data_IF_111700132001
#
_entry.id   IF_111700132001
#
_cell.length_a   1.000
_cell.length_b   1.000
_cell.length_c   1.000
_cell.angle_alpha   90.00
_cell.angle_beta   90.00
_cell.angle_gamma   90.00
#
_symmetry.space_group_name_H-M   'P 1'
#
loop_
_entity.id
_entity.type
_entity.pdbx_description
1 polymer ?
#
# COMPACT_ATOMS: atom_id res chain seq x y z
N UNK A 1 23.58 -7.88 9.47
CA UNK A 1 23.66 -6.68 9.88
C UNK A 1 22.24 -6.36 11.13
N UNK A 2 22.53 -5.41 12.22
CA UNK A 2 21.53 -5.71 12.95
C UNK A 2 20.58 -3.98 12.16
N UNK A 3 19.22 -4.13 12.21
CA UNK A 3 18.64 -3.68 11.26
C UNK A 3 17.03 -3.20 12.31
N UNK A 4 16.80 -1.83 12.35
CA UNK A 4 16.01 -0.98 12.73
C UNK A 4 14.84 -0.48 11.91
N UNK A 5 13.32 -0.96 12.05
CA UNK A 5 12.05 -0.41 11.28
C UNK A 5 11.43 0.56 11.89
N UNK A 6 11.24 1.61 11.87
CA UNK A 6 9.80 2.49 12.01
C UNK A 6 8.79 2.02 12.65
N UNK A 7 7.66 1.46 12.66
CA UNK A 7 6.71 1.65 13.08
C UNK A 7 5.34 2.07 13.29
N UNK A 8 4.23 2.96 12.98
CA UNK A 8 2.85 3.33 13.74
C UNK A 8 2.10 2.98 14.50
N UNK A 9 2.70 1.82 15.51
CA UNK A 9 1.36 1.23 16.15
C UNK A 9 0.08 1.82 17.02
N UNK A 10 -0.13 3.55 17.07
CA UNK A 10 -0.67 3.95 17.58
C UNK A 10 -1.92 4.46 17.37
N UNK A 11 -2.50 4.28 16.05
CA UNK A 11 -3.81 4.54 15.49
C UNK A 11 -4.50 3.95 14.84
N UNK A 12 -3.76 2.81 14.32
CA UNK A 12 -4.36 1.94 12.73
C UNK A 12 -4.75 1.06 12.92
N UNK A 13 -5.43 -0.16 13.06
CA UNK A 13 -5.58 -1.89 12.65
C UNK A 13 -4.41 -1.65 11.47
N UNK A 14 -3.58 -2.85 11.77
CA UNK A 14 -3.15 -3.26 10.44
C UNK A 14 -3.14 -3.76 8.88
N UNK A 15 -4.44 -3.87 9.14
CA UNK A 15 -5.10 -4.38 7.97
C UNK A 15 -5.78 -2.97 7.49
N UNK A 16 -5.51 -1.71 7.72
CA UNK A 16 -6.08 -0.56 6.93
C UNK A 16 -4.66 0.52 6.55
N UNK A 17 -3.86 -0.03 7.35
CA UNK A 17 -2.81 1.14 7.29
C UNK A 17 -1.26 -0.03 6.39
N UNK A 18 -1.17 0.74 5.31
CA UNK A 18 -0.18 0.02 4.25
C UNK A 18 1.11 0.29 4.78
N UNK A 19 1.14 1.62 5.21
CA UNK A 19 2.68 1.85 5.84
C UNK A 19 3.03 0.81 6.91
N UNK A 20 1.69 0.82 7.85
CA UNK A 20 2.37 0.05 8.88
C UNK A 20 2.64 -1.64 8.23
N UNK A 21 2.06 -2.09 7.27
CA UNK A 21 2.34 -3.37 6.49
C UNK A 21 3.50 -3.52 5.99
N UNK A 22 4.15 -2.71 4.97
CA UNK A 22 5.17 -2.63 4.60
C UNK A 22 6.06 -2.40 5.49
N UNK A 23 5.92 -2.20 6.56
CA UNK A 23 7.44 -1.83 7.56
C UNK A 23 7.88 -3.54 8.59
N UNK A 24 6.27 -3.97 8.65
CA UNK A 24 6.41 -5.76 8.78
C UNK A 24 6.87 -6.66 7.58
N UNK A 25 6.62 -6.47 6.57
CA UNK A 25 7.26 -6.96 5.36
C UNK A 25 8.66 -7.04 4.93
N UNK A 26 9.07 -5.52 5.15
CA UNK A 26 10.31 -5.60 5.00
C UNK A 26 11.07 -5.85 6.22
N UNK A 27 10.70 -5.90 7.27
CA UNK A 27 11.39 -7.05 8.53
C UNK A 27 11.35 -8.47 8.42
N UNK A 28 10.53 -8.68 7.96
CA UNK A 28 10.16 -9.99 7.75
C UNK A 28 11.28 -10.40 6.32
N UNK A 29 11.25 -9.79 5.47
CA UNK A 29 12.32 -9.92 4.07
C UNK A 29 13.47 -9.64 4.23
N UNK A 30 13.93 -8.79 5.18
CA UNK A 30 15.02 -8.47 5.79
C UNK A 30 15.96 -9.71 6.51
N UNK A 31 14.83 -9.77 7.15
CA UNK A 31 14.99 -11.61 8.01
C UNK A 31 15.58 -12.47 7.40
N UNK A 32 14.50 -12.88 6.72
CA UNK A 32 14.76 -13.80 5.76
C UNK A 32 16.37 -13.53 5.07
N UNK A 33 16.79 -12.53 4.24
CA UNK A 33 17.99 -12.30 3.90
C UNK A 33 19.18 -12.36 4.95
N UNK A 34 18.96 -12.88 6.41
CA UNK A 34 19.98 -12.83 7.64
C UNK A 34 20.01 -11.83 8.45
N UNK A 35 19.64 -10.84 8.44
CA UNK A 35 19.38 -9.46 9.15
C UNK A 35 18.59 -10.03 10.61
N UNK A 36 19.48 -9.39 11.36
CA UNK A 36 18.97 -9.23 13.18
C UNK A 36 17.94 -7.72 13.14
N UNK A 37 16.56 -7.77 12.47
CA UNK A 37 15.52 -6.53 12.57
C UNK A 37 14.78 -6.55 13.25
N UNK A 38 14.50 -5.25 13.59
CA UNK A 38 13.63 -4.99 15.19
C UNK A 38 12.81 -3.87 14.64
N UNK A 39 11.47 -4.13 14.77
CA UNK A 39 10.40 -3.20 15.15
C UNK A 39 10.76 -1.62 15.71
N UNK A 40 11.09 -1.02 15.41
CA UNK A 40 10.93 0.43 16.38
C UNK A 40 9.83 1.15 16.54
N UNK A 41 9.22 1.06 17.96
CA UNK A 41 7.97 1.62 18.17
C UNK A 41 7.96 2.53 19.02
N UNK A 42 7.21 3.46 19.16
CA UNK A 42 6.74 4.84 20.02
C UNK A 42 6.00 3.93 20.92
N UNK A 43 6.58 4.68 22.56
CA UNK A 43 6.08 3.70 23.49
C UNK A 43 4.61 3.04 23.41
N UNK A 44 4.28 2.14 24.04
CA UNK A 44 3.90 0.91 23.79
C UNK A 44 2.41 1.58 24.73
N UNK A 45 1.48 2.15 23.81
CA UNK A 45 0.03 2.16 24.19
C UNK A 45 -1.31 0.85 23.83
N UNK A 46 -1.43 0.70 24.66
CA UNK A 46 -2.48 -0.44 25.13
C UNK A 46 -3.59 -0.34 23.46
N UNK A 47 -3.71 -0.95 22.76
CA UNK A 47 -4.40 -0.78 21.31
C UNK A 47 -4.83 -2.03 20.94
N UNK A 48 -5.53 -2.35 20.05
CA UNK A 48 -5.78 -3.54 19.83
C UNK A 48 -4.61 -4.09 18.40
N UNK A 49 -4.48 -2.58 17.46
CA UNK A 49 -3.37 -2.27 16.91
C UNK A 49 -1.66 -3.15 17.78
N UNK A 50 -1.56 -3.05 18.83
CA UNK A 50 -0.60 -3.31 19.50
C UNK A 50 -0.37 -4.50 19.62
N UNK A 51 -1.53 -5.53 20.12
CA UNK A 51 -2.12 -6.30 20.08
C UNK A 51 -1.90 -8.19 18.83
N UNK A 52 -2.11 -6.96 17.92
CA UNK A 52 -2.02 -7.69 16.77
C UNK A 52 -0.54 -7.98 16.26
N UNK A 53 -0.13 -6.59 16.34
CA UNK A 53 1.70 -6.58 16.44
C UNK A 53 2.50 -7.47 16.79
N UNK A 54 2.06 -7.10 18.30
CA UNK A 54 2.89 -8.55 19.21
C UNK A 54 2.67 -9.92 18.85
N UNK A 55 1.40 -10.15 18.40
CA UNK A 55 0.87 -11.99 18.05
C UNK A 55 1.78 -12.22 16.80
N UNK A 56 1.56 -11.30 15.63
CA UNK A 56 2.61 -11.75 14.42
C UNK A 56 3.81 -11.61 14.92
N UNK A 57 4.58 -10.47 15.61
CA UNK A 57 5.84 -10.40 16.09
C UNK A 57 6.48 -12.13 16.53
N UNK A 58 5.29 -12.48 17.50
CA UNK A 58 5.79 -13.66 18.25
C UNK A 58 5.44 -15.10 17.25
N UNK A 59 4.41 -14.76 16.49
CA UNK A 59 4.53 -15.81 15.54
C UNK A 59 5.30 -15.84 14.29
N UNK A 60 6.22 -15.10 14.27
CA UNK A 60 7.09 -14.74 12.72
C UNK A 60 8.40 -14.78 13.41
N UNK A 61 8.86 -14.45 14.57
CA UNK A 61 9.78 -14.77 15.46
C UNK A 61 10.69 -12.85 15.06
N UNK A 62 9.71 -11.76 14.93
CA UNK A 62 10.10 -10.49 14.62
C UNK A 62 10.49 -9.63 16.31
N UNK A 63 11.68 -9.02 16.43
CA UNK A 63 12.35 -8.58 17.49
C UNK A 63 11.31 -6.80 17.50
N UNK A 64 11.15 -6.76 18.88
CA UNK A 64 10.25 -5.44 19.04
C UNK A 64 11.67 -4.67 19.58
N UNK A 65 11.49 -2.78 19.05
CA UNK A 65 12.29 -2.41 20.23
C UNK A 65 11.99 -0.86 20.40
N UNK A 66 11.77 -0.55 21.48
CA UNK A 66 11.25 0.85 21.87
C UNK A 66 12.35 1.82 21.23
N UNK A 67 11.62 3.15 20.82
CA UNK A 67 12.36 3.93 20.74
C UNK A 67 13.89 4.33 21.84
N UNK A 68 13.50 4.55 23.20
CA UNK A 68 14.75 4.99 24.43
C UNK A 68 15.50 3.64 24.01
N UNK A 69 15.19 2.41 23.81
CA UNK A 69 16.23 1.28 23.85
C UNK A 69 17.35 1.44 23.14
N UNK A 70 17.16 2.12 21.37
CA UNK A 70 18.06 1.78 20.15
C UNK A 70 19.10 2.26 20.33
N UNK A 71 19.38 3.16 21.14
CA UNK A 71 20.89 3.49 21.69
C UNK A 71 21.74 2.28 22.22
N UNK A 72 21.11 1.35 23.01
CA UNK A 72 21.82 0.41 23.41
C UNK A 72 22.18 -0.84 22.59
N UNK A 73 21.23 -0.66 21.99
CA UNK A 73 20.97 -1.95 20.91
C UNK A 73 22.25 -1.74 19.93
N UNK A 74 22.99 -0.54 19.35
CA UNK A 74 24.15 -0.51 18.22
C UNK A 74 23.47 -1.02 17.13
N UNK A 75 22.26 -0.58 16.52
CA UNK A 75 21.96 -1.18 15.12
C UNK A 75 22.87 -0.39 14.44
N UNK A 76 23.35 -1.20 13.21
CA UNK A 76 23.32 -0.60 11.51
C UNK A 76 23.04 0.09 11.19
N UNK A 77 21.85 -0.08 10.58
CA UNK A 77 20.85 0.86 10.06
C UNK A 77 19.56 1.31 10.72
N UNK A 78 19.20 2.54 10.68
CA UNK A 78 17.49 2.29 10.92
C UNK A 78 17.23 2.91 9.82
N UNK A 79 15.65 2.07 9.28
CA UNK A 79 14.67 3.00 8.30
C UNK A 79 13.69 3.69 8.93
N UNK A 80 13.41 4.24 8.56
CA UNK A 80 12.56 5.45 9.25
C UNK A 80 11.40 4.96 7.41
N UNK A 81 10.00 4.64 8.16
CA UNK A 81 8.92 4.40 6.91
C UNK A 81 8.08 4.78 8.12
N UNK A 82 7.85 3.93 9.61
CA UNK A 82 5.77 4.43 9.75
C UNK A 82 6.30 5.66 10.70
N UNK A 83 7.52 6.29 11.45
CA UNK A 83 7.76 7.07 12.11
C UNK A 83 8.71 7.44 11.77
N UNK A 84 9.05 9.16 10.93
CA UNK A 84 9.66 9.91 11.25
C UNK A 84 10.79 10.34 12.11
N UNK A 85 11.97 10.37 11.69
CA UNK A 85 13.00 10.36 13.24
C UNK A 85 13.68 11.85 12.94
N UNK A 86 13.56 12.10 13.91
CA UNK A 86 14.03 13.54 13.86
C UNK A 86 15.47 13.62 14.15
N UNK A 87 16.23 14.68 13.47
CA UNK A 87 17.47 15.27 13.59
C UNK A 87 17.71 15.51 15.10
N UNK A 88 17.27 15.67 16.63
CA UNK A 88 17.74 15.53 17.49
C UNK A 88 18.12 13.88 17.67
N UNK A 89 16.42 12.87 17.51
CA UNK A 89 17.02 11.87 18.36
C UNK A 89 18.00 10.87 17.31
N UNK A 90 18.69 11.14 16.15
CA UNK A 90 19.45 11.32 14.98
C UNK A 90 20.72 11.26 15.49
N UNK A 91 21.06 12.19 15.97
CA UNK A 91 22.22 12.62 16.62
C UNK A 91 22.49 12.13 17.99
N UNK A 92 21.38 12.21 18.80
CA UNK A 92 21.53 11.16 19.62
C UNK A 92 21.81 9.89 19.95
N UNK A 93 21.73 9.30 18.69
CA UNK A 93 21.89 7.57 18.33
C UNK A 93 23.13 7.60 17.64
N UNK A 94 23.68 8.48 17.24
CA UNK A 94 24.94 8.58 16.40
C UNK A 94 25.84 9.21 17.20
N UNK A 95 25.72 10.11 18.30
CA UNK A 95 26.81 9.63 19.68
C UNK A 95 27.26 9.04 20.35
N UNK A 96 26.44 7.72 20.09
CA UNK A 96 26.48 6.01 21.15
C UNK A 96 26.94 5.53 20.16
N UNK A 97 27.04 5.54 18.53
CA UNK A 97 27.04 4.52 17.53
C UNK A 97 27.32 5.26 16.49
N UNK A 98 28.69 5.80 16.15
CA UNK A 98 28.61 6.96 15.12
C UNK A 98 28.80 6.55 13.45
N UNK A 99 28.60 5.15 13.30
CA UNK A 99 28.95 4.35 12.40
C UNK A 99 27.32 4.10 11.84
N UNK A 100 25.99 4.21 12.51
CA UNK A 100 24.80 4.03 12.38
C UNK A 100 24.30 4.73 10.83
N UNK A 101 23.86 4.22 9.88
CA UNK A 101 22.84 4.59 9.00
C UNK A 101 21.53 4.83 9.08
N UNK A 102 20.92 6.41 8.10
CA UNK A 102 19.85 6.58 8.16
C UNK A 102 18.79 6.14 6.72
N UNK A 103 18.07 5.39 6.61
CA UNK A 103 17.03 5.21 5.63
C UNK A 103 15.63 5.87 5.40
N UNK A 104 15.30 6.92 4.92
CA UNK A 104 13.95 7.25 4.74
C UNK A 104 13.59 6.39 3.18
N UNK A 105 12.46 5.38 3.96
CA UNK A 105 11.72 4.51 3.07
C UNK A 105 10.89 5.45 2.75
N UNK A 106 10.37 5.43 1.59
CA UNK A 106 9.01 6.32 1.01
C UNK A 106 7.92 5.82 0.51
N UNK A 107 6.72 5.29 0.81
CA UNK A 107 5.42 4.77 0.54
C UNK A 107 4.53 5.69 0.01
N UNK A 108 4.78 6.79 0.20
CA UNK A 108 3.50 8.02 -0.29
C UNK A 108 4.11 8.86 -1.17
N UNK A 109 3.16 9.02 -2.14
CA UNK A 109 3.24 10.48 -3.12
C UNK A 109 3.09 11.61 -2.61
N UNK A 110 4.42 12.48 -1.81
CA UNK A 110 4.90 13.36 -1.11
C UNK A 110 4.55 14.76 -1.82
N UNK A 111 4.69 14.52 -3.33
CA UNK A 111 4.60 15.91 -4.22
C UNK A 111 3.12 16.60 -4.44
N UNK A 112 2.30 15.04 -4.53
CA UNK A 112 0.92 15.21 -4.52
C UNK A 112 0.67 15.89 -3.11
N UNK A 113 0.89 15.34 -2.46
CA UNK A 113 0.26 15.78 -0.14
C UNK A 113 0.87 17.19 -0.68
N UNK A 114 2.08 17.47 -1.06
CA UNK A 114 2.61 19.14 -1.14
C UNK A 114 1.43 20.09 -1.95
N UNK A 115 1.35 19.90 -3.10
CA UNK A 115 0.73 20.18 -4.18
C UNK A 115 -0.69 20.23 -3.84
N UNK A 116 -1.57 19.15 -2.95
CA UNK A 116 -3.12 19.32 -2.75
C UNK A 116 -2.90 20.23 -1.61
N UNK A 117 -1.98 20.58 -0.67
CA UNK A 117 -1.88 21.30 0.17
C UNK A 117 -1.50 22.70 0.25
N UNK A 118 -0.99 22.96 -0.55
CA UNK A 118 -0.50 24.77 -1.15
C UNK A 118 -1.55 25.18 -1.98
N UNK A 119 -2.37 23.74 -2.74
CA UNK A 119 -3.40 24.52 -3.63
C UNK A 119 -4.63 24.53 -3.01
N UNK A 120 -5.26 23.86 -2.49
CA UNK A 120 -6.04 23.79 -2.00
C UNK A 120 -6.34 23.61 -0.34
N UNK A 121 -5.65 24.13 0.06
CA UNK A 121 -5.41 23.99 1.56
C UNK A 121 -5.53 25.81 1.98
N UNK A 122 -6.73 26.19 2.72
CA UNK A 122 -6.17 27.81 3.19
C UNK A 122 -5.00 27.68 4.53
N UNK A 123 -4.26 29.01 4.83
CA UNK A 123 -3.06 29.58 5.77
C UNK A 123 -3.18 28.66 6.48
N UNK A 124 -4.23 28.38 7.33
CA UNK A 124 -4.33 28.42 8.77
C UNK A 124 -4.41 26.77 8.68
N UNK A 125 -5.35 26.02 7.43
CA UNK A 125 -4.94 24.52 7.22
C UNK A 125 -3.86 23.96 7.48
N UNK A 126 -2.89 24.96 6.36
CA UNK A 126 -1.02 24.67 5.80
C UNK A 126 -0.49 24.85 7.34
N UNK A 127 -0.86 25.75 8.06
CA UNK A 127 -0.02 26.04 9.40
C UNK A 127 -0.68 24.63 10.29
N UNK A 128 -1.63 24.38 10.41
CA UNK A 128 -1.99 23.41 11.29
C UNK A 128 -1.74 21.79 10.70
N UNK A 129 -1.05 22.01 9.60
CA UNK A 129 -0.69 20.54 8.86
C UNK A 129 0.45 20.57 8.80
N UNK A 130 1.84 21.43 9.30
CA UNK A 130 3.41 21.26 9.58
C UNK A 130 3.32 20.55 10.48
N UNK A 131 4.26 19.32 10.27
CA UNK A 131 5.14 18.79 11.01
C UNK A 131 6.14 19.70 11.52
N UNK A 132 6.51 19.48 13.33
CA UNK A 132 7.27 20.84 14.08
C UNK A 132 9.03 20.03 14.07
N UNK A 133 8.61 18.45 13.37
CA UNK A 133 9.90 18.09 13.40
C UNK A 133 10.52 18.09 12.31
N UNK A 134 11.82 18.71 12.75
CA UNK A 134 12.66 18.36 11.35
C UNK A 134 13.34 16.86 11.09
N UNK A 135 13.32 16.43 10.46
CA UNK A 135 13.69 14.86 9.83
C UNK A 135 14.94 15.38 9.80
N UNK A 136 15.97 13.85 10.13
CA UNK A 136 17.38 13.85 9.84
C UNK A 136 17.40 14.08 8.35
N UNK A 137 18.90 14.59 8.30
CA UNK A 137 19.11 14.47 6.56
C UNK A 137 19.72 12.62 6.37
N UNK A 138 18.87 11.69 5.56
CA UNK A 138 19.10 10.22 5.68
C UNK A 138 20.50 9.97 4.75
N UNK A 139 21.11 8.95 5.42
CA UNK A 139 22.19 8.54 4.23
C UNK A 139 22.24 7.94 2.99
N UNK A 140 20.46 7.53 2.85
CA UNK A 140 20.03 7.41 1.41
C UNK A 140 18.20 7.42 1.64
N UNK A 141 17.71 7.49 0.62
CA UNK A 141 15.78 7.85 0.10
C UNK A 141 15.88 6.65 -0.67
N UNK A 142 14.86 5.45 -0.32
CA UNK A 142 14.86 4.30 -0.74
C UNK A 142 13.23 4.61 -0.76
N UNK A 143 12.46 4.51 -2.61
CA UNK A 143 11.52 5.08 -2.71
C UNK A 143 10.64 3.50 -3.58
N UNK A 144 9.39 3.32 -3.43
CA UNK A 144 8.27 2.61 -3.94
C UNK A 144 8.35 2.44 -5.08
N UNK A 145 8.33 1.89 -5.99
CA UNK A 145 8.20 1.87 -7.70
C UNK A 145 7.38 2.54 -8.11
N UNK A 146 6.09 2.27 -7.46
CA UNK A 146 4.87 3.82 -8.22
C UNK A 146 5.37 5.01 -7.94
N UNK A 147 6.10 5.73 -7.11
CA UNK A 147 6.70 6.96 -7.27
C UNK A 147 7.39 7.04 -7.36
N UNK A 148 8.57 6.44 -8.97
CA UNK A 148 9.46 6.83 -9.07
C UNK A 148 9.67 7.98 -9.77
N UNK A 149 8.28 7.85 -11.10
CA UNK A 149 7.99 9.37 -11.96
C UNK A 149 7.99 10.51 -11.35
N UNK A 150 7.54 10.90 -9.69
CA UNK A 150 6.94 12.37 -9.75
C UNK A 150 7.44 12.61 -8.22
N UNK A 151 8.05 11.65 -7.88
CA UNK A 151 8.83 11.95 -6.47
C UNK A 151 10.63 11.85 -6.36
N UNK A 152 11.20 10.91 -7.31
CA UNK A 152 12.51 10.64 -7.00
C UNK A 152 13.28 11.85 -6.56
N UNK A 153 13.06 13.05 -7.87
CA UNK A 153 13.91 13.97 -7.45
C UNK A 153 13.37 15.03 -6.46
N UNK A 154 11.92 15.39 -6.14
CA UNK A 154 11.13 15.73 -5.05
C UNK A 154 11.64 15.36 -4.11
N UNK A 155 11.71 14.14 -3.33
CA UNK A 155 12.65 13.35 -2.01
C UNK A 155 14.13 13.71 -2.04
N UNK A 156 15.15 13.91 -3.16
CA UNK A 156 16.24 13.92 -3.00
C UNK A 156 16.08 16.00 -2.39
N UNK A 157 15.43 16.64 -2.97
CA UNK A 157 15.28 17.90 -3.00
C UNK A 157 14.77 18.26 -0.91
N UNK A 158 13.51 17.89 -1.02
CA UNK A 158 13.06 17.80 0.37
C UNK A 158 13.51 17.31 1.64
N UNK A 159 14.35 16.24 1.01
CA UNK A 159 15.07 15.17 2.50
C UNK A 159 16.88 16.07 2.44
N UNK A 160 17.41 16.69 1.53
CA UNK A 160 18.83 17.39 1.50
C UNK A 160 19.38 16.41 1.07
N UNK A 161 19.36 15.31 0.32
CA UNK A 161 19.70 14.11 -0.42
C UNK A 161 20.09 13.61 -1.82
N UNK A 162 20.92 13.87 -2.50
CA UNK A 162 21.31 12.95 -3.49
C UNK A 162 21.13 11.46 -4.25
N UNK A 163 21.12 10.74 -2.59
CA UNK A 163 21.00 8.99 -2.65
C UNK A 163 19.91 9.21 -2.03
N UNK A 164 18.92 9.32 -3.88
CA UNK A 164 17.66 8.98 -3.42
C UNK A 164 17.69 7.94 -4.63
N UNK A 165 16.91 6.57 -4.58
CA UNK A 165 16.70 5.45 -5.47
C UNK A 165 14.89 4.41 -5.08
N UNK A 166 14.99 3.72 -6.17
CA UNK A 166 13.83 3.02 -5.96
C UNK A 166 14.31 1.59 -5.90
N UNK A 167 13.21 0.94 -4.89
CA UNK A 167 13.30 -0.39 -4.57
C UNK A 167 12.61 -1.13 -4.62
N UNK A 168 12.89 -2.71 -5.12
CA UNK A 168 11.84 -3.66 -5.16
C UNK A 168 10.30 -3.27 -4.39
N UNK A 169 9.35 -3.30 -4.94
CA UNK A 169 7.87 -3.47 -3.94
C UNK A 169 7.90 -4.54 -3.34
N UNK A 170 7.44 -4.56 -1.99
CA UNK A 170 7.04 -5.90 -1.29
C UNK A 170 6.03 -5.74 -0.63
N UNK A 171 4.84 -7.16 -1.02
CA UNK A 171 3.84 -7.25 -0.23
C UNK A 171 4.63 -8.99 0.02
N UNK A 172 3.67 -9.39 1.49
CA UNK A 172 3.34 -10.58 1.96
C UNK A 172 1.97 -11.31 2.03
N UNK A 173 1.41 -12.28 1.87
CA UNK A 173 0.21 -13.08 2.30
C UNK A 173 0.01 -13.06 3.55
N UNK A 174 1.16 -12.77 4.76
CA UNK A 174 1.03 -13.43 5.89
C UNK A 174 -0.36 -12.53 6.56
N UNK A 175 -0.72 -11.73 6.06
CA UNK A 175 -1.99 -11.08 6.91
C UNK A 175 -3.12 -11.48 6.36
N UNK A 176 -2.92 -11.90 4.61
CA UNK A 176 -4.14 -12.76 4.21
C UNK A 176 -4.33 -14.04 5.03
N UNK A 177 -3.05 -14.58 4.60
CA UNK A 177 -3.07 -16.36 5.59
C UNK A 177 -3.75 -15.95 6.95
N UNK A 178 -3.17 -15.23 8.32
CA UNK A 178 -3.81 -14.76 9.44
C UNK A 178 -5.46 -14.71 9.32
N UNK A 179 -5.73 -13.47 8.65
CA UNK A 179 -7.32 -13.54 8.19
C UNK A 179 -7.76 -14.66 7.53
N UNK A 180 -7.37 -15.61 6.46
CA UNK A 180 -7.77 -17.03 6.78
C UNK A 180 -8.11 -17.72 8.31
N UNK A 181 -6.65 -18.40 8.51
CA UNK A 181 -6.58 -18.94 9.68
C UNK A 181 -7.93 -18.08 10.94
N UNK A 182 -7.94 -17.21 10.87
CA UNK A 182 -9.11 -16.94 12.04
C UNK A 182 -10.15 -16.68 10.98
N UNK A 183 -10.68 -17.50 10.01
CA UNK A 183 -11.74 -16.99 9.20
C UNK A 183 -12.43 -15.83 9.10
N UNK A 184 -11.98 -14.81 9.25
CA UNK A 184 -12.40 -13.58 9.11
C UNK A 184 -12.27 -13.03 7.59
N UNK A 185 -11.81 -13.95 6.49
CA UNK A 185 -12.44 -13.97 5.09
C UNK A 185 -12.07 -15.42 4.60
N UNK A 186 -12.64 -15.61 3.34
CA UNK A 186 -12.71 -17.03 3.41
C UNK A 186 -11.76 -16.91 1.42
N UNK A 187 -11.26 -18.53 0.85
CA UNK A 187 -11.01 -17.79 -0.49
C UNK A 187 -12.17 -17.88 -1.14
N UNK A 188 -12.53 -17.48 -2.28
CA UNK A 188 -13.03 -17.14 -3.21
C UNK A 188 -13.78 -18.50 -3.69
N UNK A 189 -15.05 -18.62 -3.69
CA UNK A 189 -16.15 -20.06 -3.69
C UNK A 189 -16.90 -20.20 -4.62
N UNK A 190 -16.13 -19.57 -6.29
CA UNK A 190 -16.67 -19.42 -7.33
C UNK A 190 -18.36 -18.88 -7.55
N UNK A 191 -18.69 -18.16 -6.34
CA UNK A 191 -20.27 -17.17 -6.30
C UNK A 191 -20.12 -16.96 -7.78
N UNK A 192 -21.54 -16.67 -8.08
CA UNK A 192 -21.75 -15.59 -8.99
C UNK A 192 -21.49 -14.06 -8.85
N UNK A 193 -20.62 -13.31 -9.54
CA UNK A 193 -20.74 -11.75 -9.20
C UNK A 193 -21.43 -10.87 -9.21
N UNK A 194 -22.11 -10.06 -8.54
CA UNK A 194 -23.62 -9.42 -8.65
C UNK A 194 -23.12 -8.37 -7.75
N UNK A 195 -22.22 -8.10 -6.48
CA UNK A 195 -21.79 -7.14 -5.75
C UNK A 195 -20.50 -6.30 -6.27
N UNK A 196 -19.94 -5.19 -6.43
CA UNK A 196 -19.44 -4.34 -6.43
C UNK A 196 -18.37 -3.71 -5.66
N UNK A 197 -17.35 -3.61 -4.73
CA UNK A 197 -16.62 -3.05 -3.87
C UNK A 197 -15.94 -1.82 -4.57
N UNK A 198 -15.85 -0.58 -4.19
CA UNK A 198 -14.74 0.47 -4.95
C UNK A 198 -14.21 0.73 -3.44
N UNK A 199 -13.07 0.70 -3.21
CA UNK A 199 -12.63 0.33 -1.75
C UNK A 199 -11.19 2.31 -2.33
N UNK A 200 -11.83 3.03 -2.75
CA UNK A 200 -10.65 4.48 -2.68
C UNK A 200 -11.25 5.35 -1.43
N UNK A 201 -10.09 5.52 -1.02
CA UNK A 201 -10.16 6.48 0.45
C UNK A 201 -10.71 7.81 0.00
N UNK A 202 -10.64 8.10 -1.11
CA UNK A 202 -11.34 9.60 -0.94
C UNK A 202 -10.70 10.94 -0.49
N UNK A 203 -9.18 10.86 -0.03
CA UNK A 203 -8.46 11.90 0.36
C UNK A 203 -7.49 12.59 -0.47
N UNK A 204 -7.17 11.94 -1.83
CA UNK A 204 -6.24 12.63 -2.40
C UNK A 204 -6.98 12.59 -4.09
N UNK A 205 -6.21 13.56 -5.24
CA UNK A 205 -6.76 13.29 -6.16
C UNK A 205 -5.70 11.74 -7.32
N UNK A 206 -4.91 11.04 -6.66
CA UNK A 206 -4.97 9.87 -6.93
C UNK A 206 -5.60 8.63 -6.55
N UNK A 207 -6.47 9.01 -5.56
CA UNK A 207 -7.54 7.44 -5.04
C UNK A 207 -8.93 8.29 -5.22
N UNK A 208 -9.86 7.97 -5.93
CA UNK A 208 -10.82 8.76 -6.10
C UNK A 208 -12.12 7.93 -6.60
N UNK A 209 -13.11 7.47 -5.98
CA UNK A 209 -13.89 6.58 -6.48
C UNK A 209 -14.83 6.76 -7.12
N UNK A 210 -15.23 8.09 -8.12
CA UNK A 210 -16.04 8.08 -8.91
C UNK A 210 -15.78 7.52 -10.84
N UNK A 211 -14.56 7.28 -10.95
CA UNK A 211 -13.59 7.26 -12.24
C UNK A 211 -13.98 5.36 -12.45
N UNK A 212 -13.65 4.85 -11.43
CA UNK A 212 -14.66 3.06 -11.34
C UNK A 212 -16.21 3.01 -10.95
N UNK A 213 -16.44 4.07 -10.42
CA UNK A 213 -17.95 4.41 -10.45
C UNK A 213 -18.90 4.31 -11.85
N UNK A 214 -18.45 5.19 -12.57
CA UNK A 214 -18.10 4.88 -14.04
C UNK A 214 -18.44 3.92 -14.64
N UNK A 215 -17.46 3.53 -14.50
CA UNK A 215 -17.33 1.87 -14.83
C UNK A 215 -18.25 1.02 -14.40
N UNK A 216 -18.66 1.33 -13.40
CA UNK A 216 -19.40 -0.25 -12.75
C UNK A 216 -20.96 0.42 -13.61
N UNK A 217 -20.83 1.45 -13.62
CA UNK A 217 -22.56 1.95 -13.69
C UNK A 217 -22.75 1.93 -15.63
N UNK A 218 -22.14 1.91 -16.43
CA UNK A 218 -21.62 1.80 -17.57
C UNK A 218 -22.06 0.35 -18.00
N UNK A 219 -21.75 -0.46 -17.22
CA UNK A 219 -21.63 -2.30 -17.21
C UNK A 219 -23.48 -2.05 -16.79
N UNK A 220 -23.60 -1.53 -15.91
CA UNK A 220 -24.84 -1.67 -15.51
C UNK A 220 -26.25 -1.26 -16.55
N UNK A 221 -25.51 -0.34 -17.36
CA UNK A 221 -26.27 0.49 -18.31
C UNK A 221 -26.32 -0.01 -19.57
N UNK A 222 -25.79 -1.15 -20.03
CA UNK A 222 -25.02 -1.47 -21.37
C UNK A 222 -25.18 -2.92 -21.53
N UNK A 223 -25.29 -3.37 -20.65
CA UNK A 223 -24.99 -5.24 -20.23
C UNK A 223 -26.11 -5.79 -19.34
N UNK A 224 -27.03 -6.33 -20.24
CA UNK A 224 -28.80 -6.10 -19.09
C UNK A 224 -28.50 -7.72 -18.97
N UNK A 225 -27.52 -8.69 -19.28
CA UNK A 225 -27.54 -10.31 -19.49
C UNK A 225 -26.92 -10.01 -17.88
N UNK A 226 -26.14 -9.02 -17.23
CA UNK A 226 -25.40 -9.09 -15.95
C UNK A 226 -26.22 -8.25 -14.69
N UNK A 227 -25.99 -9.05 -13.90
CA UNK A 227 -26.81 -8.66 -12.64
C UNK A 227 -26.13 -8.03 -11.47
N UNK A 228 -26.05 -6.21 -11.26
CA UNK A 228 -25.83 -5.89 -10.24
C UNK A 228 -26.34 -5.26 -9.16
N UNK A 229 -26.21 -6.15 -7.90
CA UNK A 229 -27.03 -5.62 -7.29
C UNK A 229 -27.20 -4.77 -6.37
N UNK A 230 -25.68 -4.53 -5.96
CA UNK A 230 -24.81 -3.67 -5.11
C UNK A 230 -23.65 -3.09 -5.92
N UNK A 231 -23.28 -1.58 -5.75
CA UNK A 231 -22.27 -0.93 -5.75
C UNK A 231 -21.75 -0.14 -4.73
N UNK A 232 -20.91 -0.65 -3.82
CA UNK A 232 -20.39 -0.06 -2.52
C UNK A 232 -19.36 0.91 -2.60
N UNK A 233 -19.15 2.02 -1.97
CA UNK A 233 -18.39 3.05 -2.18
C UNK A 233 -17.56 3.22 -0.80
N UNK A 234 -16.73 2.45 -0.46
CA UNK A 234 -16.52 1.91 0.38
C UNK A 234 -15.11 2.96 0.84
N UNK A 235 -15.04 4.35 1.74
CA UNK A 235 -14.25 5.00 2.61
C UNK A 235 -14.95 6.36 1.68
N UNK A 236 -16.03 6.29 0.91
CA UNK A 236 -16.59 7.77 0.51
C UNK A 236 -17.87 8.21 1.77
N UNK A 237 -17.76 7.68 2.92
CA UNK A 237 -18.41 8.33 3.79
C UNK A 237 -18.23 10.24 3.94
N UNK A 238 -17.23 10.31 4.22
CA UNK A 238 -16.71 11.77 4.71
C UNK A 238 -17.00 12.36 3.36
N UNK A 239 -17.52 12.16 1.89
CA UNK A 239 -17.94 12.54 0.92
C UNK A 239 -19.71 12.72 0.47
N UNK A 240 -19.97 11.54 1.20
CA UNK A 240 -21.18 11.33 1.09
C UNK A 240 -22.42 12.61 0.76
N UNK A 241 -21.98 13.39 1.86
CA UNK A 241 -23.23 14.92 2.02
C UNK A 241 -22.65 15.92 1.31
N UNK A 242 -21.47 15.89 0.48
CA UNK A 242 -21.57 16.93 -0.19
C UNK A 242 -22.25 16.87 -1.48
N UNK A 243 -22.70 18.41 -1.68
CA UNK A 243 -23.85 18.42 -2.64
C UNK A 243 -23.31 18.08 -4.22
N UNK A 244 -22.02 18.80 -4.36
CA UNK A 244 -21.60 18.25 -5.54
C UNK A 244 -21.39 16.44 -5.98
N UNK A 245 -20.68 15.84 -4.94
CA UNK A 245 -20.70 14.55 -4.82
C UNK A 245 -22.08 14.32 -4.93
N UNK A 246 -23.10 14.60 -4.79
CA UNK A 246 -24.60 13.67 -4.50
C UNK A 246 -25.12 14.64 -6.34
N UNK A 247 -24.57 15.35 -6.65
CA UNK A 247 -25.21 15.81 -8.15
C UNK A 247 -24.18 15.25 -9.10
N UNK A 248 -23.41 14.41 -8.95
CA UNK A 248 -22.44 13.64 -9.53
C UNK A 248 -22.91 12.44 -9.48
N UNK A 249 -22.71 11.55 -8.83
CA UNK A 249 -23.78 10.39 -8.20
C UNK A 249 -25.09 10.78 -8.96
N UNK A 250 -25.80 11.03 -8.58
CA UNK A 250 -26.86 11.55 -9.32
C UNK A 250 -27.12 10.93 -10.60
N UNK A 251 -26.25 11.33 -11.22
CA UNK A 251 -26.44 11.14 -12.52
C UNK A 251 -26.41 9.71 -13.47
N UNK A 252 -25.85 8.55 -12.47
CA UNK A 252 -25.69 7.39 -12.36
C UNK A 252 -26.72 6.65 -12.73
N UNK A 253 -27.00 5.19 -13.32
CA UNK A 253 -28.34 4.53 -13.31
C UNK A 253 -28.20 3.84 -12.43
N UNK A 254 -27.34 3.28 -11.58
CA UNK A 254 -27.18 2.51 -10.42
C UNK A 254 -27.08 2.86 -9.23
N UNK A 255 -27.43 4.72 -9.12
CA UNK A 255 -28.00 5.46 -7.94
C UNK A 255 -29.30 5.94 -8.27
N UNK A 256 -30.17 6.14 -9.16
CA UNK A 256 -31.07 6.36 -9.53
C UNK A 256 -31.75 4.71 -9.24
N UNK A 257 -31.30 3.29 -9.39
CA UNK A 257 -32.05 2.39 -9.13
C UNK A 257 -31.78 2.22 -7.49
N UNK A 258 -31.55 2.89 -7.00
CA UNK A 258 -30.84 2.63 -5.67
C UNK A 258 -29.67 1.82 -5.03
N UNK A 259 -29.08 1.04 -6.21
CA UNK A 259 -28.24 -0.13 -5.89
C UNK A 259 -26.92 0.61 -5.23
N UNK A 260 -26.26 2.02 -5.21
CA UNK A 260 -25.08 2.25 -4.34
C UNK A 260 -25.47 2.54 -3.41
N UNK A 261 -24.64 3.01 -2.44
CA UNK A 261 -24.01 3.16 -1.31
C UNK A 261 -22.73 3.70 -0.73
N UNK A 262 -22.46 4.70 0.21
CA UNK A 262 -21.28 5.24 0.19
C UNK A 262 -21.04 4.61 2.27
N UNK A 263 -19.76 3.88 2.15
CA UNK A 263 -19.79 3.53 3.14
C UNK A 263 -18.46 4.14 4.08
N UNK A 264 -18.13 3.68 5.23
CA UNK A 264 -16.80 3.92 5.94
C UNK A 264 -15.65 2.55 5.55
N UNK A 265 -14.56 3.28 5.48
CA UNK A 265 -13.71 2.56 5.48
C UNK A 265 -13.25 1.31 5.88
N UNK A 266 -13.40 0.00 5.77
CA UNK A 266 -13.00 -0.86 6.33
C UNK A 266 -11.84 -2.07 5.86
N UNK A 267 -11.53 -3.07 6.76
CA UNK A 267 -10.30 -3.93 6.16
C UNK A 267 -10.39 -4.85 4.95
N UNK A 268 -9.83 -4.80 3.61
CA UNK A 268 -9.91 -5.72 2.57
C UNK A 268 -10.19 -7.15 2.89
N UNK A 269 -10.29 -7.60 3.67
CA UNK A 269 -10.38 -8.92 4.30
C UNK A 269 -12.18 -9.40 4.66
N UNK A 270 -12.44 -8.23 5.60
CA UNK A 270 -14.33 -8.16 5.96
C UNK A 270 -15.02 -7.50 4.75
N UNK A 271 -14.21 -6.99 3.99
CA UNK A 271 -15.36 -6.40 2.80
C UNK A 271 -15.46 -7.81 1.32
N UNK A 272 -14.34 -8.24 1.42
CA UNK A 272 -14.32 -9.48 0.34
C UNK A 272 -15.03 -10.70 1.06
N UNK A 273 -15.11 -10.82 1.98
CA UNK A 273 -15.72 -12.27 2.54
C UNK A 273 -17.44 -11.69 2.59
N UNK A 274 -17.60 -10.54 2.78
CA UNK A 274 -18.95 -10.12 3.44
C UNK A 274 -19.85 -9.19 2.00
N UNK A 275 -19.36 -8.45 1.65
CA UNK A 275 -20.17 -7.03 0.89
C UNK A 275 -19.71 -7.50 -0.72
N UNK A 276 -18.50 -7.53 -1.27
CA UNK A 276 -17.66 -7.04 -2.47
C UNK A 276 -17.58 -8.86 -2.71
N UNK A 277 -17.93 -9.36 -3.70
CA UNK A 277 -17.66 -10.18 -4.95
C UNK A 277 -16.21 -9.98 -6.10
N UNK A 278 -16.35 -8.79 -6.39
CA UNK A 278 -15.10 -7.84 -7.14
C UNK A 278 -14.76 -6.98 -6.86
N UNK A 279 -13.48 -6.51 -6.75
CA UNK A 279 -13.21 -4.75 -6.56
C UNK A 279 -13.12 -4.11 -7.99
N UNK A 280 -13.35 -3.15 -8.16
CA UNK A 280 -13.10 -2.30 -9.06
C UNK A 280 -12.14 -1.21 -8.70
N UNK A 281 -10.92 -0.48 -8.96
CA UNK A 281 -10.19 0.13 -8.86
C UNK A 281 -10.09 1.01 -9.90
N UNK A 282 -10.12 2.74 -9.54
CA UNK A 282 -8.97 3.41 -10.34
C UNK A 282 -8.07 3.86 -9.24
N UNK A 283 -6.49 4.46 -10.08
CA UNK A 283 -5.21 5.37 -9.32
C UNK A 283 -5.04 5.92 -10.40
N UNK A 284 -4.98 6.91 -9.74
CA UNK A 284 -3.76 7.77 -10.87
C UNK A 284 -2.14 8.09 -10.27
N UNK A 285 -1.26 7.91 -10.79
CA UNK A 285 -0.18 7.97 -10.37
C UNK A 285 0.31 7.23 -9.32
N UNK A 286 -0.41 5.79 -9.11
CA UNK A 286 -0.02 4.94 -7.86
C UNK A 286 -0.32 3.84 -8.60
N UNK A 287 0.35 3.14 -9.34
CA UNK A 287 0.27 1.97 -10.24
C UNK A 287 0.66 0.60 -9.54
N UNK A 288 0.51 0.65 -7.93
CA UNK A 288 0.82 -0.21 -7.36
C UNK A 288 0.06 -0.95 -6.17
N UNK A 289 -0.38 -1.59 -6.08
CA UNK A 289 -1.43 -1.40 -4.59
C UNK A 289 -1.49 -2.78 -3.67
N UNK A 290 -1.79 -2.77 -2.10
CA UNK A 290 -1.88 -3.84 -1.55
C UNK A 290 -3.19 -4.49 -1.45
N UNK A 291 -4.00 -3.74 -1.95
CA UNK A 291 -5.44 -4.28 -2.03
C UNK A 291 -5.78 -4.69 -3.22
N UNK A 292 -4.97 -5.18 -4.70
CA UNK A 292 -5.13 -5.91 -5.71
C UNK A 292 -4.55 -6.84 -5.69
N UNK A 293 -3.41 -6.82 -4.25
CA UNK A 293 -2.41 -8.05 -4.56
C UNK A 293 -3.46 -8.78 -3.12
N UNK A 294 -4.18 -8.82 -1.69
CA UNK A 294 -4.94 -9.15 -1.05
C UNK A 294 -6.15 -9.61 -2.21
N UNK A 295 -6.27 -9.52 -2.87
CA UNK A 295 -7.75 -9.60 -3.13
C UNK A 295 -7.52 -10.94 -3.85
N UNK A 296 -6.56 -10.79 -5.13
CA UNK A 296 -6.26 -11.70 -5.93
C UNK A 296 -5.52 -12.54 -5.17
N UNK A 297 -4.57 -12.80 -4.27
CA UNK A 297 -4.34 -14.01 -3.41
C UNK A 297 -4.96 -15.02 -2.94
N UNK A 298 -6.60 -14.20 -2.11
CA UNK A 298 -7.85 -14.98 -1.96
C UNK A 298 -8.65 -15.35 -3.32
N UNK A 299 -8.45 -15.30 -4.64
CA UNK A 299 -9.34 -15.49 -5.34
C UNK A 299 -10.11 -14.46 -5.75
N UNK A 300 -10.15 -13.50 -5.04
CA UNK A 300 -11.76 -12.44 -5.84
C UNK A 300 -10.51 -11.71 -6.97
N UNK A 301 -12.11 -11.70 -7.65
CA UNK A 301 -12.10 -10.47 -9.04
C UNK A 301 -11.21 -9.32 -8.70
N UNK A 302 -10.13 -8.76 -9.16
CA UNK A 302 -9.41 -7.35 -9.29
C UNK A 302 -9.78 -6.88 -10.28
N UNK A 303 -10.72 -5.66 -10.64
CA UNK A 303 -10.17 -5.01 -12.18
C UNK A 303 -9.76 -3.27 -11.69
N UNK A 304 -8.10 -2.80 -12.27
CA UNK A 304 -7.53 -1.93 -12.20
C UNK A 304 -6.95 -1.60 -13.22
N UNK A 305 -6.62 -0.35 -13.24
CA UNK A 305 -5.63 0.03 -14.24
C UNK A 305 -4.08 0.77 -14.25
N UNK A 306 -3.83 -0.42 -13.00
CA UNK A 306 -2.15 -0.41 -12.61
C UNK A 306 -1.73 -0.74 -13.64
N UNK A 307 -0.26 -0.65 -14.36
CA UNK A 307 0.18 -0.81 -14.95
C UNK A 307 1.70 -1.46 -14.77
N UNK A 308 1.73 -1.50 -13.69
CA UNK A 308 2.84 -2.40 -12.89
C UNK A 308 2.84 -3.37 -12.20
N UNK A 309 1.41 -3.72 -12.40
CA UNK A 309 1.07 -5.18 -11.96
C UNK A 309 -0.40 -5.80 -13.09
N UNK A 310 -0.37 -5.32 -14.72
CA UNK A 310 -0.85 -5.70 -15.52
C UNK A 310 -1.37 -7.54 -15.45
N UNK A 311 -0.23 -7.79 -15.05
CA UNK A 311 -0.88 -9.54 -15.05
C UNK A 311 -1.12 -9.98 -12.96
N UNK A 312 -1.75 -9.12 -12.62
CA UNK A 312 -2.51 -9.38 -11.52
C UNK A 312 -4.11 -8.86 -11.58
N UNK A 313 -5.07 -9.89 -11.51
CA UNK A 313 -6.08 -8.99 -11.84
C UNK A 313 -6.45 -8.99 -12.72
N UNK A 314 -7.35 -8.86 -13.38
CA UNK A 314 -8.11 -7.20 -14.35
C UNK A 314 -7.36 -6.18 -14.61
N UNK A 315 -6.99 -6.37 -15.85
CA UNK A 315 -6.29 -4.41 -15.80
C UNK A 315 -7.26 -4.33 -17.34
N UNK A 316 -7.18 -2.63 -17.20
CA UNK A 316 -7.82 -1.92 -17.96
C UNK A 316 -6.71 -0.83 -18.22
N UNK A 317 -6.28 -0.05 -19.27
CA UNK A 317 -5.82 1.09 -20.03
C UNK A 317 -6.29 2.37 -18.98
N UNK A 318 -5.54 2.96 -18.42
CA UNK A 318 -5.62 4.62 -17.65
C UNK A 318 -6.70 4.96 -17.33
N UNK A 319 -7.49 6.03 -18.19
CA UNK A 319 -8.52 6.32 -18.08
C UNK A 319 -9.49 5.89 -18.99
N UNK A 320 -9.18 4.74 -20.02
CA UNK A 320 -10.05 4.37 -21.02
C UNK A 320 -11.45 3.39 -20.18
N UNK A 321 -12.24 4.28 -19.87
CA UNK A 321 -13.37 3.65 -19.34
C UNK A 321 -14.43 2.82 -20.74
N UNK A 322 -14.21 2.67 -21.36
CA UNK A 322 -14.80 1.79 -22.43
C UNK A 322 -14.44 -0.05 -22.26
N UNK A 323 -12.73 0.50 -22.25
CA UNK A 323 -12.15 -0.70 -21.87
C UNK A 323 -12.43 -1.19 -20.61
N UNK A 324 -12.38 -0.18 -19.26
CA UNK A 324 -12.54 -1.22 -17.90
C UNK A 324 -14.28 -1.36 -18.18
N UNK A 325 -15.10 -0.50 -19.05
CA UNK A 325 -16.30 -1.41 -19.14
C UNK A 325 -16.24 -2.78 -19.32
N UNK A 326 -15.84 -2.86 -20.67
CA UNK A 326 -15.26 -4.18 -21.28
C UNK A 326 -14.81 -5.44 -20.53
N UNK A 327 -13.43 -4.84 -19.78
CA UNK A 327 -13.01 -5.90 -18.59
C UNK A 327 -13.89 -6.54 -17.65
N UNK A 328 -14.24 -5.15 -17.08
CA UNK A 328 -15.33 -5.30 -16.05
C UNK A 328 -16.34 -6.28 -16.16
N UNK A 329 -17.36 -6.24 -17.22
CA UNK A 329 -18.21 -7.18 -17.78
C UNK A 329 -17.36 -8.82 -17.95
N UNK A 330 -16.94 -8.90 -18.65
CA UNK A 330 -16.14 -9.97 -18.84
C UNK A 330 -15.70 -10.82 -17.60
N UNK A 331 -14.98 -10.08 -16.41
CA UNK A 331 -14.65 -10.21 -15.48
C UNK A 331 -16.01 -10.86 -14.63
N UNK A 332 -17.14 -10.19 -14.41
CA UNK A 332 -18.29 -10.66 -13.91
C UNK A 332 -19.04 -11.96 -14.38
N UNK A 333 -18.76 -11.94 -16.00
CA UNK A 333 -19.38 -13.24 -16.72
C UNK A 333 -18.31 -14.11 -16.83
N UNK A 334 -17.48 -14.30 -16.39
CA UNK A 334 -16.40 -15.39 -16.53
C UNK A 334 -15.52 -16.01 -15.21
N UNK A 335 -15.19 -15.00 -14.60
CA UNK A 335 -14.65 -15.39 -13.06
C UNK A 335 -14.84 -16.44 -12.12
N UNK A 336 -16.29 -16.49 -12.43
CA UNK A 336 -16.96 -17.78 -11.66
C UNK A 336 -16.13 -19.25 -11.89
N UNK A 337 -16.30 -19.32 -12.99
CA UNK A 337 -15.85 -20.27 -13.74
C UNK A 337 -14.33 -20.82 -13.94
N UNK A 338 -13.43 -19.77 -14.11
CA UNK A 338 -11.83 -19.82 -14.21
C UNK A 338 -11.33 -20.38 -13.26
N UNK A 339 -11.19 -21.84 -13.16
CA UNK A 339 -10.76 -22.89 -11.97
C UNK A 339 -9.01 -22.32 -12.07
N UNK A 340 -8.56 -21.57 -12.83
CA UNK A 340 -7.13 -21.59 -12.95
C UNK A 340 -6.78 -20.58 -12.51
N UNK A 341 -7.47 -19.08 -11.92
CA UNK A 341 -7.35 -17.81 -11.35
C UNK A 341 -6.24 -17.64 -10.47
N UNK A 342 -7.02 -18.77 -9.20
CA UNK A 342 -6.30 -18.36 -8.07
C UNK A 342 -4.68 -18.94 -8.28
N UNK A 343 -4.45 -19.74 -8.76
CA UNK A 343 -3.26 -20.55 -8.95
C UNK A 343 -2.16 -19.86 -9.93
N UNK A 344 -2.18 -19.10 -10.55
CA UNK A 344 -2.13 -18.49 -11.85
C UNK A 344 -1.49 -16.87 -10.59
N UNK A 345 -2.63 -16.26 -10.31
CA UNK A 345 -2.45 -15.08 -9.41
C UNK A 345 -1.28 -15.05 -8.15
N UNK A 346 -1.31 -16.35 -7.74
CA UNK A 346 -0.53 -16.32 -6.44
C UNK A 346 1.07 -16.46 -7.22
N UNK A 347 0.94 -17.21 -8.52
CA UNK A 347 2.49 -17.59 -9.25
C UNK A 347 2.92 -15.74 -9.16
N UNK A 348 1.87 -15.36 -9.73
CA UNK A 348 2.02 -13.91 -10.35
C UNK A 348 2.49 -13.10 -9.11
N UNK A 349 1.89 -12.87 -8.05
CA UNK A 349 1.86 -12.48 -7.09
C UNK A 349 3.56 -12.57 -6.06
N UNK A 350 3.66 -14.14 -6.17
CA UNK A 350 4.87 -14.36 -5.66
C UNK A 350 6.54 -13.58 -5.58
N UNK A 351 6.80 -13.30 -6.83
CA UNK A 351 7.82 -11.64 -7.09
C UNK A 351 7.69 -10.76 -6.25
N UNK A 352 6.59 -10.47 -5.27
CA UNK A 352 6.22 -9.33 -4.56
C UNK A 352 7.22 -9.78 -3.18
N UNK A 353 6.64 -11.23 -2.58
CA UNK A 353 7.10 -11.87 -1.49
C UNK A 353 8.53 -12.02 -0.86
N UNK A 354 8.63 -12.40 0.41
CA UNK A 354 10.28 -13.14 1.08
C UNK A 354 10.21 -14.17 0.14
N UNK A 355 9.30 -14.87 -0.45
CA UNK A 355 9.82 -15.67 -1.07
C UNK A 355 10.83 -15.98 -1.99
N UNK A 356 10.65 -14.24 -2.97
CA UNK A 356 11.21 -14.49 -3.89
C UNK A 356 13.15 -13.85 -3.54
N UNK A 357 13.74 -15.34 -3.60
CA UNK A 357 15.34 -15.20 -3.06
C UNK A 357 16.04 -13.79 -3.97
N UNK A 358 15.47 -13.59 -5.42
CA UNK A 358 16.26 -12.81 -5.97
C UNK A 358 15.86 -10.76 -5.15
N UNK A 359 14.70 -11.04 -4.68
CA UNK A 359 14.31 -10.09 -3.94
C UNK A 359 15.19 -9.92 -2.54
N UNK A 360 14.86 -10.55 -2.16
CA UNK A 360 15.78 -10.96 -0.95
C UNK A 360 17.48 -10.25 -0.84
N UNK A 361 18.24 -10.95 -2.06
CA UNK A 361 19.31 -10.65 -2.62
C UNK A 361 19.44 -8.95 -2.50
N UNK A 362 18.71 -8.06 -3.13
CA UNK A 362 18.75 -7.53 -3.90
C UNK A 362 18.50 -6.24 -2.39
N UNK A 363 17.61 -6.46 -1.44
CA UNK A 363 17.93 -5.37 -0.33
C UNK A 363 18.83 -5.78 0.28
N UNK A 364 19.54 -7.50 0.11
CA UNK A 364 21.02 -7.27 1.16
C UNK A 364 21.76 -6.20 0.42
N UNK A 365 21.86 -6.27 -1.18
CA UNK A 365 22.85 -5.30 -1.67
C UNK A 365 22.79 -4.00 -1.34
N UNK A 366 21.30 -3.56 -1.61
CA UNK A 366 21.07 -2.47 -1.11
C UNK A 366 21.51 -1.68 0.09
N UNK A 367 21.35 -2.15 1.51
CA UNK A 367 21.36 -1.92 2.41
C UNK A 367 23.22 -1.79 2.62
N UNK A 368 23.51 -2.81 1.79
CA UNK A 368 25.39 -3.21 2.07
C UNK A 368 26.12 -1.80 1.25
N UNK A 369 24.99 -1.61 0.32
CA UNK A 369 25.57 -0.10 -1.02
C UNK A 369 25.67 1.15 0.37
N UNK A 370 24.76 1.28 1.29
CA UNK A 370 24.22 2.49 1.86
C UNK A 370 25.27 2.09 3.47
N UNK A 371 25.44 1.24 3.84
CA UNK A 371 26.71 0.91 4.76
C UNK A 371 28.09 1.43 4.49
N UNK A 372 28.47 1.14 3.70
CA UNK A 372 29.72 1.28 2.61
C UNK A 372 29.67 2.29 1.72
N UNK A 373 28.87 3.33 1.46
CA UNK A 373 28.57 4.68 1.21
C UNK A 373 29.03 4.97 -0.17
N UNK A 374 28.51 3.50 -0.74
CA UNK A 374 28.61 3.19 -2.34
C UNK A 374 27.21 3.17 -2.68
N UNK A 375 26.61 4.78 -3.02
CA UNK A 375 25.23 4.68 -3.58
C UNK A 375 25.11 4.51 -4.88
N UNK A 376 24.15 3.36 -5.51
CA UNK A 376 24.17 3.52 -6.78
C UNK A 376 22.23 3.77 -7.56
N UNK A 377 21.83 4.63 -8.18
CA UNK A 377 20.52 5.02 -8.42
C UNK A 377 20.19 3.42 -9.12
N UNK A 378 18.66 2.92 -9.12
CA UNK A 378 18.25 2.00 -9.60
C UNK A 378 17.54 2.26 -10.49
N UNK A 379 17.14 1.32 -11.37
CA UNK A 379 15.77 1.04 -12.07
C UNK A 379 14.76 0.17 -12.29
N UNK A 380 13.64 0.41 -11.89
CA UNK A 380 13.14 -0.89 -11.53
C UNK A 380 11.99 -1.44 -13.06
N UNK A 381 11.99 -2.89 -12.81
CA UNK A 381 11.72 -3.67 -13.75
C UNK A 381 10.48 -4.49 -12.77
N UNK A 382 8.96 -4.10 -13.56
CA UNK A 382 7.65 -4.53 -12.94
C UNK A 382 7.79 -5.94 -13.30
N UNK A 383 8.10 -6.81 -14.30
CA UNK A 383 7.90 -8.12 -14.38
C UNK A 383 8.60 -8.98 -13.74
N UNK A 384 10.17 -8.33 -13.20
CA UNK A 384 10.37 -9.30 -12.28
C UNK A 384 10.46 -8.94 -10.69
N UNK A 385 9.79 -7.67 -10.78
CA UNK A 385 9.97 -7.03 -9.31
C UNK A 385 11.39 -6.97 -8.92
N UNK A 386 12.46 -6.06 -9.62
CA UNK A 386 13.40 -6.31 -9.57
C UNK A 386 14.39 -4.92 -9.71
N UNK A 387 15.62 -4.64 -8.92
CA UNK A 387 16.21 -3.31 -9.53
C UNK A 387 17.12 -3.34 -9.95
N UNK A 388 17.78 -2.72 -10.85
CA UNK A 388 19.49 -2.41 -11.33
C UNK A 388 19.95 -1.61 -11.19
N UNK A 389 21.33 -1.27 -11.06
CA UNK A 389 21.96 0.07 -11.25
C UNK A 389 21.41 0.67 -12.56
N UNK A 390 21.48 2.13 -12.79
CA UNK A 390 20.86 2.72 -13.87
C UNK A 390 22.06 2.93 -14.67
#
# INVERSE_FOLDING_TARGET
MKIGITIDISRLSLFVSGINQNAIYLALLLKEGGNDTYLIHVKDQDTKSLDQTKKLCKKHGLNRLAFNEVSSKKLDVVISLGVTISDVMANAWRNKNPNIKFISYKCGNEFFVDAETYIYKTHQERAASHSKITPVIPDAVWSIPQMENTNLHYYSFILGTENTTVVPFIWDPMLMEAALESNEVSIYDGRKINRIGIMEPNISLMKFCIPPAIIADRVFKNHKDIEIEKLMLIGANGIQNDLKFKELIGKMELYKAGKMSADARHATPFILDKYAHIIVSWQWENPLNYLYLDAAWLGYAVVHNAHLCKDVGYYYEGFDFENGEEVLYNAMKNHAEDSNYLAEQRKNITRYTRMNQNMVKQYNILLQDVVNDEFKRQVYDPLTNSVSPK
#
